data_IF_334016738394
#
_entry.id   IF_334016738394
#
_cell.length_a   1.000
_cell.length_b   1.000
_cell.length_c   1.000
_cell.angle_alpha   90.00
_cell.angle_beta   90.00
_cell.angle_gamma   90.00
#
_symmetry.space_group_name_H-M   'P 1'
#
loop_
_entity.id
_entity.type
_entity.pdbx_description
1 polymer ?
#
# COMPACT_ATOMS: atom_id res chain seq x y z
N UNK A 1 -13.05 -15.62 -2.82
CA UNK A 1 -14.67 -15.49 -3.05
C UNK A 1 -15.51 -16.37 -1.64
N UNK A 2 -14.36 -17.16 -1.06
CA UNK A 2 -14.44 -18.38 0.52
C UNK A 2 -14.48 -17.20 1.67
N UNK A 3 -15.40 -17.50 2.18
CA UNK A 3 -15.89 -17.28 3.57
C UNK A 3 -14.92 -17.96 4.31
N UNK A 4 -14.09 -18.99 4.59
CA UNK A 4 -13.28 -19.69 5.23
C UNK A 4 -11.87 -18.77 4.89
N UNK A 5 -11.63 -17.99 3.54
CA UNK A 5 -10.76 -17.34 3.86
C UNK A 5 -10.44 -15.99 4.29
N UNK A 6 -11.71 -15.29 3.96
CA UNK A 6 -12.54 -13.93 4.71
C UNK A 6 -11.99 -14.27 6.31
N UNK A 7 -12.80 -15.64 7.25
CA UNK A 7 -12.76 -15.38 8.44
C UNK A 7 -11.25 -15.58 8.65
N UNK A 8 -10.07 -16.68 8.28
CA UNK A 8 -9.04 -17.03 8.20
C UNK A 8 -8.68 -15.58 8.54
N UNK A 9 -8.18 -14.52 7.69
CA UNK A 9 -7.52 -13.43 7.77
C UNK A 9 -7.77 -12.51 8.74
N UNK A 10 -9.63 -12.36 9.08
CA UNK A 10 -9.81 -11.95 10.00
C UNK A 10 -9.39 -12.14 11.46
N UNK A 11 -9.12 -13.42 11.82
CA UNK A 11 -8.21 -14.53 13.04
C UNK A 11 -7.33 -13.67 13.14
N UNK A 12 -6.18 -13.73 12.10
CA UNK A 12 -5.38 -13.85 11.96
C UNK A 12 -4.72 -12.08 12.54
N UNK A 13 -5.15 -10.86 11.84
CA UNK A 13 -5.22 -9.46 11.94
C UNK A 13 -6.07 -9.51 13.75
N UNK A 14 -6.95 -10.49 14.05
CA UNK A 14 -7.18 -10.55 15.51
C UNK A 14 -5.96 -10.31 16.67
N UNK A 15 -5.09 -11.61 15.87
CA UNK A 15 -4.02 -12.16 17.01
C UNK A 15 -3.32 -10.94 17.23
N UNK A 16 -2.97 -10.19 15.66
CA UNK A 16 -1.93 -9.31 15.63
C UNK A 16 -2.16 -7.89 16.12
N UNK A 17 -3.46 -7.62 15.96
CA UNK A 17 -4.17 -6.80 17.30
C UNK A 17 -4.37 -7.12 18.80
N UNK A 18 -4.03 -7.79 19.15
CA UNK A 18 -3.20 -7.78 20.37
C UNK A 18 -2.13 -7.90 20.71
N UNK A 19 -0.90 -8.05 19.59
CA UNK A 19 0.23 -7.84 20.00
C UNK A 19 0.90 -6.66 19.68
N UNK A 20 0.45 -6.31 18.98
CA UNK A 20 0.70 -4.52 18.67
C UNK A 20 -0.63 -3.55 19.05
N UNK A 21 0.08 -2.76 20.12
CA UNK A 21 -1.13 -1.26 21.03
C UNK A 21 -1.11 -0.68 20.16
N UNK A 22 -0.88 -0.65 18.82
CA UNK A 22 -1.67 1.06 17.94
C UNK A 22 -2.14 0.12 17.39
N UNK A 23 -2.76 -0.71 17.15
CA UNK A 23 -3.49 -1.44 16.25
C UNK A 23 -3.55 -0.99 14.73
N UNK A 24 -2.59 -0.32 14.05
CA UNK A 24 -2.73 -0.35 13.09
C UNK A 24 -1.79 -1.49 11.92
N UNK A 25 -2.83 -1.98 11.16
CA UNK A 25 -2.29 -2.90 10.14
C UNK A 25 -2.10 -3.00 9.08
N UNK A 26 -1.04 -3.25 8.16
CA UNK A 26 -1.24 -3.38 6.75
C UNK A 26 -1.13 -4.62 5.75
N UNK A 27 -2.50 -4.38 5.28
CA UNK A 27 -3.05 -5.64 4.53
C UNK A 27 -3.09 -5.82 3.39
N UNK A 28 -1.63 -5.45 2.84
CA UNK A 28 -1.17 -5.55 1.55
C UNK A 28 -1.81 -4.64 0.64
N UNK A 29 -2.51 -5.34 -0.87
CA UNK A 29 -3.16 -4.77 -1.70
C UNK A 29 -2.05 -4.75 -2.99
N UNK A 30 -1.39 -4.59 -3.07
CA UNK A 30 -0.48 -4.37 -4.26
C UNK A 30 -0.14 -5.93 -5.04
N UNK A 31 0.07 -6.22 -6.08
CA UNK A 31 0.41 -7.28 -7.55
C UNK A 31 -1.03 -8.53 -6.88
N UNK A 32 -1.96 -8.05 -6.72
CA UNK A 32 -2.76 -8.82 -6.73
C UNK A 32 -2.99 -9.55 -8.12
N UNK A 33 -3.22 -10.38 -8.30
CA UNK A 33 -3.11 -10.95 -9.72
C UNK A 33 -4.38 -11.74 -9.58
N UNK A 34 -5.43 -11.38 -10.63
CA UNK A 34 -6.86 -11.61 -10.17
C UNK A 34 -7.10 -12.49 -11.62
N UNK A 35 -6.57 -13.38 -12.51
CA UNK A 35 -6.64 -14.11 -13.58
C UNK A 35 -7.09 -15.09 -13.27
N UNK A 36 -7.12 -15.81 -12.40
CA UNK A 36 -7.66 -16.92 -11.45
C UNK A 36 -8.97 -17.26 -10.96
N UNK A 37 -9.31 -15.69 -10.53
CA UNK A 37 -10.55 -15.63 -9.90
C UNK A 37 -11.55 -15.71 -10.87
N UNK A 38 -11.45 -15.52 -12.10
CA UNK A 38 -12.63 -15.38 -13.38
C UNK A 38 -12.97 -16.84 -13.53
N UNK A 39 -12.16 -17.75 -13.11
CA UNK A 39 -12.64 -19.21 -13.95
C UNK A 39 -12.29 -20.03 -12.40
N UNK A 40 -12.56 -18.86 -11.08
CA UNK A 40 -13.07 -19.94 -9.84
C UNK A 40 -14.13 -19.89 -9.37
N UNK A 41 -15.14 -21.02 -9.36
CA UNK A 41 -16.56 -21.01 -8.98
C UNK A 41 -16.32 -20.33 -7.64
N UNK A 42 -16.14 -20.18 -6.60
CA UNK A 42 -16.25 -19.74 -5.55
C UNK A 42 -16.06 -18.13 -5.44
N UNK A 43 -15.11 -17.42 -6.45
CA UNK A 43 -15.75 -16.27 -6.76
C UNK A 43 -16.15 -15.85 -7.50
N UNK A 44 -16.91 -16.37 -8.66
CA UNK A 44 -17.85 -15.95 -9.51
C UNK A 44 -18.96 -16.27 -9.02
N UNK A 45 -19.29 -17.05 -7.97
CA UNK A 45 -20.38 -17.34 -6.84
C UNK A 45 -20.64 -15.92 -6.02
N UNK A 46 -19.60 -15.87 -5.94
CA UNK A 46 -19.19 -14.10 -4.62
C UNK A 46 -19.66 -12.65 -5.51
N UNK A 47 -19.28 -13.14 -6.92
CA UNK A 47 -19.26 -11.79 -7.43
C UNK A 47 -21.04 -11.61 -7.66
N UNK A 48 -21.56 -12.58 -7.81
CA UNK A 48 -23.39 -12.89 -8.09
C UNK A 48 -24.11 -12.50 -6.83
N UNK A 49 -23.30 -12.82 -5.88
CA UNK A 49 -24.43 -13.10 -4.43
C UNK A 49 -23.77 -11.90 -3.95
N UNK A 50 -22.76 -10.87 -4.37
CA UNK A 50 -22.95 -9.79 -3.57
C UNK A 50 -23.22 -8.52 -4.61
N UNK A 51 -23.35 -8.76 -6.19
CA UNK A 51 -23.87 -7.94 -7.27
C UNK A 51 -22.68 -7.24 -7.69
N UNK A 52 -21.63 -7.44 -7.69
CA UNK A 52 -20.55 -7.19 -7.66
C UNK A 52 -20.33 -7.12 -9.70
N UNK A 53 -19.22 -6.41 -10.39
CA UNK A 53 -19.65 -6.43 -11.48
C UNK A 53 -18.13 -7.33 -11.95
N UNK A 54 -17.01 -7.58 -11.25
CA UNK A 54 -15.55 -8.16 -11.76
C UNK A 54 -15.09 -8.28 -10.80
N UNK A 55 -14.00 -9.13 -11.13
CA UNK A 55 -13.02 -9.53 -9.98
C UNK A 55 -12.17 -8.32 -9.60
N UNK A 56 -12.24 -7.28 -9.94
CA UNK A 56 -11.78 -5.87 -9.64
C UNK A 56 -12.97 -5.11 -8.20
N UNK A 57 -13.63 -5.69 -8.39
CA UNK A 57 -15.25 -4.75 -7.54
C UNK A 57 -15.12 -5.97 -6.15
N UNK A 58 -14.56 -7.22 -6.30
CA UNK A 58 -14.42 -8.24 -5.57
C UNK A 58 -13.44 -8.45 -4.73
N UNK A 59 -11.80 -7.76 -5.27
CA UNK A 59 -11.27 -7.31 -4.66
C UNK A 59 -11.40 -6.51 -3.42
N UNK A 60 -12.32 -5.23 -4.32
CA UNK A 60 -12.05 -4.08 -3.25
C UNK A 60 -13.29 -4.27 -2.33
N UNK A 61 -14.18 -5.61 -2.89
CA UNK A 61 -15.13 -5.99 -1.80
C UNK A 61 -13.98 -6.43 -0.59
N UNK A 62 -13.22 -7.40 -0.71
CA UNK A 62 -12.48 -7.87 -0.08
C UNK A 62 -11.88 -7.64 0.99
N UNK A 63 -11.34 -6.57 0.39
CA UNK A 63 -10.26 -5.72 1.32
C UNK A 63 -11.13 -4.72 2.02
N UNK A 64 -12.42 -3.73 1.94
CA UNK A 64 -13.34 -3.71 2.44
C UNK A 64 -13.81 -4.42 3.73
N UNK A 65 -13.64 -5.46 3.57
CA UNK A 65 -14.22 -6.55 4.53
C UNK A 65 -13.00 -6.67 5.65
N UNK A 66 -12.45 -6.86 5.07
CA UNK A 66 -10.95 -6.96 6.10
C UNK A 66 -10.53 -6.15 7.14
N UNK A 67 -10.62 -4.22 6.32
CA UNK A 67 -10.61 -3.10 7.28
C UNK A 67 -11.59 -2.92 8.02
N UNK A 68 -13.03 -2.85 7.95
CA UNK A 68 -13.80 -2.77 8.00
C UNK A 68 -13.99 -3.90 10.06
N UNK A 69 -13.12 -5.23 9.69
CA UNK A 69 -13.09 -5.62 10.38
C UNK A 69 -12.18 -5.29 11.62
N UNK A 70 -11.03 -4.59 11.30
CA UNK A 70 -9.78 -4.36 11.70
C UNK A 70 -10.84 -2.92 12.89
N UNK A 71 -11.43 -2.29 12.22
CA UNK A 71 -12.10 -0.92 12.61
C UNK A 71 -13.15 -0.94 13.75
N UNK A 72 -13.95 -2.20 13.26
CA UNK A 72 -15.05 -2.82 14.37
C UNK A 72 -14.23 -3.39 15.80
N UNK A 73 -12.65 -3.54 15.76
CA UNK A 73 -11.56 -3.95 16.99
C UNK A 73 -10.74 -2.66 17.22
N UNK A 74 -11.25 -1.65 17.01
CA UNK A 74 -10.80 -0.50 17.51
C UNK A 74 -9.20 0.01 16.38
N UNK A 75 -8.70 -0.27 15.14
CA UNK A 75 -7.83 -0.92 14.73
C UNK A 75 -7.90 0.17 13.55
N UNK A 76 -6.89 0.35 12.62
CA UNK A 76 -6.80 1.22 11.65
C UNK A 76 -6.26 -0.30 10.33
N UNK A 77 -6.53 0.18 9.46
CA UNK A 77 -6.17 -0.68 7.82
C UNK A 77 -5.27 0.39 7.10
N UNK A 78 -4.07 -0.17 6.78
CA UNK A 78 -2.83 0.03 5.55
C UNK A 78 -3.29 -0.26 4.17
N UNK A 79 -3.52 0.34 3.51
CA UNK A 79 -3.39 -0.56 1.54
C UNK A 79 -2.67 0.27 1.28
N UNK A 80 -1.81 -0.92 0.18
CA UNK A 80 -0.97 -0.40 -0.73
C UNK A 80 -1.93 -0.26 -2.12
N UNK A 81 -1.21 1.17 -2.67
CA UNK A 81 -1.86 1.26 -4.01
C UNK A 81 -0.60 1.90 -5.00
N UNK A 82 -0.51 1.43 -5.78
CA UNK A 82 0.51 1.19 -6.41
C UNK A 82 -0.22 1.69 -7.92
N UNK A 83 -1.53 1.87 -8.20
CA UNK A 83 -2.14 1.77 -9.68
C UNK A 83 -3.13 2.72 -9.59
N UNK A 84 -3.80 3.64 -8.57
CA UNK A 84 -4.72 4.46 -8.58
C UNK A 84 -6.51 3.16 -8.71
N UNK A 85 -6.29 2.32 -8.78
CA UNK A 85 -7.56 0.98 -9.22
C UNK A 85 -8.46 0.87 -9.08
N UNK A 86 -9.05 2.15 -7.90
CA UNK A 86 -10.05 2.37 -7.06
C UNK A 86 -11.29 2.78 -8.36
N UNK A 87 -11.58 2.36 -9.27
CA UNK A 87 -12.05 3.25 -10.09
C UNK A 87 -13.45 2.94 -10.30
N UNK A 88 -14.27 2.14 -9.69
CA UNK A 88 -15.87 2.06 -9.76
C UNK A 88 -16.20 1.73 -8.50
N UNK A 89 -15.85 1.15 -7.19
CA UNK A 89 -15.94 1.56 -6.18
C UNK A 89 -14.97 1.56 -4.68
N UNK A 90 -14.88 2.58 -4.18
CA UNK A 90 -13.82 2.68 -3.78
C UNK A 90 -14.01 2.28 -2.43
N UNK A 91 -12.60 1.75 -1.78
CA UNK A 91 -12.01 1.20 -0.65
C UNK A 91 -12.38 2.48 0.26
N UNK A 92 -12.78 2.14 1.55
CA UNK A 92 -13.56 2.49 2.46
C UNK A 92 -12.75 4.03 2.60
N UNK A 93 -13.16 5.29 2.98
CA UNK A 93 -12.42 6.43 3.42
C UNK A 93 -11.75 5.84 4.27
N UNK A 94 -12.16 5.31 5.27
CA UNK A 94 -10.92 5.16 6.76
C UNK A 94 -9.22 4.16 6.54
N UNK A 95 -9.49 3.83 5.21
CA UNK A 95 -8.49 3.11 5.08
C UNK A 95 -7.07 3.86 4.85
N UNK A 96 -5.88 3.60 5.34
CA UNK A 96 -5.00 4.87 5.16
C UNK A 96 -3.69 4.09 4.06
N UNK A 97 -3.82 5.18 3.17
CA UNK A 97 -3.05 4.66 1.59
C UNK A 97 -1.54 4.77 1.92
N UNK A 98 -1.05 3.88 1.28
CA UNK A 98 0.45 3.68 1.28
C UNK A 98 0.67 3.71 -0.37
N UNK A 99 0.90 5.01 -1.03
CA UNK A 99 1.01 5.34 -2.29
C UNK A 99 2.81 4.88 -2.71
N UNK A 100 2.36 4.05 -3.78
CA UNK A 100 3.70 3.92 -4.45
C UNK A 100 3.41 4.30 -6.29
N UNK A 101 4.23 5.16 -6.44
CA UNK A 101 3.97 5.87 -7.89
C UNK A 101 4.58 5.09 -8.70
N UNK A 102 3.49 4.32 -9.74
CA UNK A 102 4.78 3.09 -10.64
C UNK A 102 5.12 4.36 -11.74
N UNK A 103 4.61 5.83 -12.14
CA UNK A 103 5.67 6.63 -13.13
C UNK A 103 6.75 7.03 -13.02
N UNK A 104 7.36 6.23 -13.20
CA UNK A 104 9.11 6.78 -13.81
C UNK A 104 9.28 7.84 -14.12
N UNK A 105 8.33 8.88 -14.25
CA UNK A 105 8.44 10.30 -15.02
C UNK A 105 8.48 11.03 -13.92
N UNK A 106 8.20 10.70 -12.82
CA UNK A 106 7.42 11.52 -11.69
C UNK A 106 5.69 12.18 -11.64
N UNK A 107 4.85 11.74 -12.32
CA UNK A 107 3.79 12.41 -12.37
C UNK A 107 3.49 11.71 -11.24
N UNK A 108 3.16 11.96 -9.98
CA UNK A 108 2.00 11.50 -9.33
C UNK A 108 0.54 11.06 -9.82
N UNK A 109 0.57 10.20 -10.16
CA UNK A 109 -0.73 9.49 -10.73
C UNK A 109 -1.98 9.81 -10.03
N UNK A 110 -1.87 11.59 -9.83
CA UNK A 110 -3.34 12.38 -9.66
C UNK A 110 -4.62 11.71 -10.06
N UNK A 111 -5.23 11.34 -10.30
CA UNK A 111 -6.24 10.85 -10.75
C UNK A 111 -7.34 10.55 -9.97
N UNK A 112 -7.95 11.04 -8.58
CA UNK A 112 -8.75 11.13 -7.83
C UNK A 112 -8.50 12.37 -7.12
N UNK A 113 -8.37 13.21 -7.88
CA UNK A 113 -7.67 14.91 -6.87
C UNK A 113 -8.77 14.83 -5.33
N UNK A 114 -7.88 14.94 -4.48
CA UNK A 114 -8.99 15.07 -2.79
C UNK A 114 -9.61 14.22 -2.22
N UNK A 115 -9.38 13.32 -2.37
CA UNK A 115 -9.83 12.28 -1.38
C UNK A 115 -10.58 12.35 -0.04
N UNK A 116 -9.70 13.23 0.58
CA UNK A 116 -9.33 13.36 1.72
C UNK A 116 -8.96 12.36 2.84
N UNK A 117 -8.42 11.33 2.31
CA UNK A 117 -8.09 10.14 2.72
C UNK A 117 -6.46 10.43 3.19
N UNK A 118 -6.31 10.08 4.40
CA UNK A 118 -4.66 10.25 5.05
C UNK A 118 -3.92 8.62 4.10
N UNK A 119 -3.22 9.57 4.37
CA UNK A 119 -1.75 8.35 3.60
C UNK A 119 -0.51 8.76 3.08
N UNK A 120 0.30 7.49 3.44
CA UNK A 120 1.88 7.37 3.29
C UNK A 120 2.41 7.57 1.92
N UNK A 121 3.46 8.35 2.05
CA UNK A 121 4.35 8.24 0.63
C UNK A 121 5.37 7.25 0.34
N UNK A 122 4.82 6.49 -0.32
CA UNK A 122 6.30 5.70 -0.60
C UNK A 122 7.00 5.44 -2.17
N UNK A 123 7.12 6.71 -2.65
CA UNK A 123 7.35 7.16 -4.07
C UNK A 123 8.45 6.25 -4.43
N UNK A 124 7.82 5.28 -5.60
CA UNK A 124 9.23 4.56 -6.12
C UNK A 124 10.41 4.72 -7.17
N UNK A 125 10.01 6.08 -7.74
CA UNK A 125 11.32 6.40 -8.26
C UNK A 125 12.18 7.56 -7.46
N UNK A 126 11.65 7.91 -6.02
CA UNK A 126 12.90 8.26 -5.15
C UNK A 126 13.18 7.53 -4.42
N UNK A 127 11.95 7.06 -3.46
CA UNK A 127 12.30 6.23 -1.87
C UNK A 127 12.73 4.25 -2.24
N UNK A 128 12.74 3.36 -3.42
CA UNK A 128 13.03 2.56 -3.11
C UNK A 128 14.57 2.13 -3.79
N UNK A 129 15.01 2.10 -2.12
CA UNK A 129 16.52 2.24 -1.77
C UNK A 129 16.59 0.76 -2.25
N UNK A 130 16.10 -0.45 -2.58
CA UNK A 130 16.68 -1.60 -3.59
C UNK A 130 16.90 -1.09 -4.86
N UNK A 131 16.72 -0.23 -5.80
CA UNK A 131 17.21 0.10 -7.02
C UNK A 131 18.71 0.94 -6.86
N UNK A 132 19.17 0.42 -7.57
CA UNK A 132 20.53 1.17 -7.69
C UNK A 132 20.87 2.98 -8.35
N UNK A 133 22.13 3.39 -7.39
CA UNK A 133 22.33 4.87 -7.42
C UNK A 133 21.92 5.32 -8.92
N UNK A 134 22.70 4.20 -9.99
CA UNK A 134 21.83 5.40 -11.25
C UNK A 134 20.81 5.46 -11.67
N UNK A 135 19.50 4.41 -11.16
CA UNK A 135 18.20 4.74 -10.98
C UNK A 135 17.79 5.83 -9.82
N UNK A 136 18.44 5.69 -8.90
CA UNK A 136 17.85 6.65 -7.54
C UNK A 136 18.76 7.20 -6.70
N UNK A 137 19.97 8.00 -7.47
CA UNK A 137 21.13 8.61 -6.67
C UNK A 137 20.23 9.27 -5.29
N UNK A 138 21.57 9.86 -4.32
CA UNK A 138 21.24 10.81 -3.25
C UNK A 138 20.39 12.02 -3.37
N UNK A 139 21.09 12.76 -4.50
CA UNK A 139 20.13 13.95 -5.17
C UNK A 139 18.80 14.01 -5.38
N UNK A 140 18.53 12.81 -6.27
CA UNK A 140 16.85 12.98 -6.46
C UNK A 140 16.25 11.99 -5.44
N UNK A 141 16.59 11.30 -4.72
CA UNK A 141 16.08 11.45 -3.04
C UNK A 141 15.72 12.65 -2.53
N UNK A 142 16.73 13.20 -2.12
CA UNK A 142 16.99 14.77 -1.24
C UNK A 142 16.18 15.67 -2.06
N UNK A 143 16.26 15.67 -3.12
CA UNK A 143 15.26 16.79 -3.86
C UNK A 143 13.92 16.67 -3.92
N UNK A 144 13.25 14.93 -3.79
CA UNK A 144 11.85 15.20 -3.97
C UNK A 144 10.63 15.20 -2.56
N UNK A 145 10.34 16.08 -2.45
CA UNK A 145 9.30 16.65 -1.80
C UNK A 145 8.08 16.25 -1.52
N UNK A 146 7.46 15.34 -0.73
CA UNK A 146 6.13 14.71 -0.75
C UNK A 146 5.35 15.77 -0.51
N UNK A 147 4.25 15.63 -1.69
CA UNK A 147 3.62 16.85 -1.69
C UNK A 147 1.40 16.06 -1.40
N UNK A 148 1.09 17.02 -0.50
CA UNK A 148 -0.06 16.44 -0.02
C UNK A 148 -1.78 16.46 -1.05
N UNK A 149 -1.39 15.77 -2.00
CA UNK A 149 -2.19 16.03 -3.22
C UNK A 149 -3.28 14.85 -3.06
N UNK A 150 -3.67 14.25 -2.53
CA UNK A 150 -4.32 12.59 -1.87
C UNK A 150 -5.51 13.17 -0.63
N UNK A 151 -4.66 13.97 0.09
CA UNK A 151 -5.23 14.57 1.46
C UNK A 151 -4.70 14.54 2.38
N UNK A 152 -4.48 13.95 3.77
CA UNK A 152 -3.25 14.04 4.52
C UNK A 152 -2.11 13.47 4.46
N UNK A 153 -1.40 13.75 3.95
CA UNK A 153 0.00 13.24 4.47
C UNK A 153 0.56 12.68 5.25
N UNK A 154 0.22 11.70 5.91
CA UNK A 154 0.43 11.19 7.31
C UNK A 154 2.56 11.26 7.25
N UNK A 155 3.01 10.72 6.36
CA UNK A 155 4.79 10.86 6.68
C UNK A 155 5.19 10.20 5.08
N UNK A 156 6.80 9.88 4.82
CA UNK A 156 7.13 9.25 3.92
C UNK A 156 7.64 7.54 4.68
N UNK A 157 7.69 7.00 3.51
CA UNK A 157 8.67 5.54 3.81
C UNK A 157 9.16 5.10 2.56
N UNK A 158 10.70 4.94 3.21
CA UNK A 158 11.80 4.06 2.63
C UNK A 158 11.78 2.59 2.20
N UNK A 159 11.58 2.29 1.10
CA UNK A 159 11.14 1.33 0.81
C UNK A 159 12.69 0.37 0.15
N UNK A 160 12.62 -1.52 1.23
CA UNK A 160 13.97 -1.99 0.16
C UNK A 160 13.26 -3.26 0.28
N UNK A 161 13.26 -3.67 -1.20
CA UNK A 161 13.07 -5.19 -1.78
C UNK A 161 14.07 -5.96 -1.46
N UNK A 162 14.38 -7.07 -1.81
CA UNK A 162 15.37 -7.65 -0.86
C UNK A 162 16.03 -8.98 -1.15
N UNK A 163 15.13 -8.99 -2.91
CA UNK A 163 15.57 -10.13 -3.89
C UNK A 163 16.76 -10.01 -4.45
N UNK A 164 17.77 -8.78 -4.87
CA UNK A 164 18.92 -8.44 -4.85
C UNK A 164 19.70 -8.12 -3.98
N UNK A 165 19.49 -8.43 -2.63
CA UNK A 165 20.42 -8.17 -1.69
C UNK A 165 21.07 -9.34 -0.74
N UNK A 166 22.20 -9.71 -0.95
CA UNK A 166 22.51 -10.76 -0.84
C UNK A 166 23.54 -10.72 1.12
N UNK A 167 24.04 -9.92 1.25
CA UNK A 167 24.34 -9.78 2.07
C UNK A 167 24.05 -8.10 2.95
N UNK A 168 24.59 -8.59 4.43
CA UNK A 168 24.66 -6.74 5.45
C UNK A 168 25.30 -5.60 4.92
N UNK A 169 26.40 -6.14 4.11
CA UNK A 169 27.40 -4.90 3.38
C UNK A 169 26.71 -4.54 1.91
N UNK A 170 25.62 -5.37 1.54
CA UNK A 170 25.22 -4.64 0.23
C UNK A 170 24.38 -4.01 0.59
N UNK A 171 22.87 -4.39 1.69
CA UNK A 171 22.10 -3.46 2.43
C UNK A 171 22.67 -2.80 3.00
N UNK A 172 23.60 -2.09 3.74
CA UNK A 172 24.17 -1.07 3.94
C UNK A 172 24.42 0.15 3.15
N UNK A 173 24.92 -0.57 1.96
CA UNK A 173 25.40 -0.03 0.69
C UNK A 173 24.37 0.33 0.07
N UNK A 174 23.31 -0.30 -0.37
CA UNK A 174 21.77 0.23 -0.87
C UNK A 174 20.95 1.33 0.04
N UNK A 175 21.00 1.42 1.52
CA UNK A 175 20.55 2.04 2.53
C UNK A 175 20.84 3.43 2.07
N UNK A 176 22.26 3.21 2.64
CA UNK A 176 23.15 4.57 3.30
C UNK A 176 24.12 5.07 1.68
N UNK A 177 23.73 7.07 1.92
CA UNK A 177 23.23 7.66 2.94
C UNK A 177 21.82 8.11 2.29
N UNK A 178 21.25 7.42 1.33
CA UNK A 178 20.02 7.80 0.89
C UNK A 178 18.88 7.88 2.26
N UNK A 179 18.89 6.71 3.19
CA UNK A 179 18.12 6.61 4.00
C UNK A 179 18.20 8.15 4.91
N UNK A 180 19.23 8.31 5.55
CA UNK A 180 19.55 10.06 6.00
C UNK A 180 18.85 11.07 4.97
N UNK A 181 18.83 11.44 4.18
CA UNK A 181 18.24 12.42 3.03
C UNK A 181 16.35 11.72 3.38
N UNK A 182 16.28 10.63 3.20
CA UNK A 182 15.17 10.72 3.52
C UNK A 182 14.01 11.15 4.98
N UNK A 183 15.12 10.44 5.75
CA UNK A 183 15.14 11.08 7.16
C UNK A 183 14.92 12.83 7.58
N UNK A 184 15.85 13.57 7.20
CA UNK A 184 15.83 14.99 7.40
C UNK A 184 14.61 15.45 6.34
N UNK A 185 14.26 14.84 5.45
CA UNK A 185 13.17 15.20 4.66
C UNK A 185 11.61 14.98 5.55
N UNK A 186 11.42 14.15 6.10
CA UNK A 186 10.69 13.47 6.91
C UNK A 186 10.35 14.02 7.97
N UNK A 187 11.46 14.95 8.69
CA UNK A 187 11.62 15.31 9.83
C UNK A 187 11.70 17.29 9.52
N UNK A 188 11.84 17.48 8.56
CA UNK A 188 11.98 19.24 8.22
C UNK A 188 11.35 19.27 7.68
N UNK A 189 10.81 21.11 8.06
CA UNK A 189 9.96 21.76 7.77
C UNK A 189 10.27 22.20 6.28
#
# INVERSE_FOLDING_TARGET
GKDSTLKFVCEVTDEIMQLFPDKIIHIGGDDAVKTRWSICPHCQKRIKDESLKDEQELYTWFMNKIASHIEKNGGKAIIRSCDGSDKEKPLDKNIIWQVCDKDMNGKVVSREGKTGRAFINSSSPHYYLNLPYSMINLKKTYEYAPEPVYGELLGTEAVIWTEHISSIKSLDFMVFPRIAAIAEIAWSD
#
